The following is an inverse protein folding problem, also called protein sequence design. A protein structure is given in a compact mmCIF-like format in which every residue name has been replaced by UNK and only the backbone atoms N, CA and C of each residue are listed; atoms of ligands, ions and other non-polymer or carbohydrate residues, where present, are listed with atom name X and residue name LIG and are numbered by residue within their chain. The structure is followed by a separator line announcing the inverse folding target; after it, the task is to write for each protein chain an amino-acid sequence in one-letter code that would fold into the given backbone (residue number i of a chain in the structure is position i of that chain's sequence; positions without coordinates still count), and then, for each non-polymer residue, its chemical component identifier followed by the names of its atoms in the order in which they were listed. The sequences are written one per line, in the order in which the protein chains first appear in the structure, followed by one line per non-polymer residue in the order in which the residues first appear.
data_IF_225575788565
#
_entry.id   IF_225575788565
#
_cell.length_a   1.000
_cell.length_b   1.000
_cell.length_c   1.000
_cell.angle_alpha   90.00
_cell.angle_beta   90.00
_cell.angle_gamma   90.00
#
_symmetry.space_group_name_H-M   'P 1'
#
loop_
_entity.id
_entity.type
_entity.pdbx_description
1 polymer ?
#
# COMPACT_ATOMS: atom_id res chain seq x y z
N UNK A 1 -45.36 29.89 70.11
CA UNK A 1 -45.87 29.78 68.62
C UNK A 1 -44.17 29.51 68.16
N UNK A 2 -43.79 28.22 67.67
CA UNK A 2 -42.24 27.78 67.85
C UNK A 2 -42.99 27.50 65.78
N UNK A 3 -41.80 28.29 65.38
CA UNK A 3 -42.01 28.49 63.55
C UNK A 3 -40.91 27.48 63.04
N UNK A 4 -41.63 26.60 62.73
CA UNK A 4 -40.66 25.67 61.79
C UNK A 4 -40.36 26.11 60.39
N UNK A 5 -39.13 26.31 59.92
CA UNK A 5 -38.79 26.51 58.53
C UNK A 5 -38.13 25.35 58.66
N UNK A 6 -38.69 24.82 56.79
CA UNK A 6 -38.64 23.99 56.70
C UNK A 6 -37.81 24.25 55.18
N UNK A 7 -36.56 24.01 55.49
CA UNK A 7 -35.38 24.22 54.12
C UNK A 7 -35.89 23.00 53.33
N UNK A 8 -36.26 23.45 52.33
CA UNK A 8 -36.79 22.34 50.42
C UNK A 8 -34.89 22.77 49.91
N UNK A 9 -34.55 21.90 49.85
CA UNK A 9 -33.10 21.73 49.31
C UNK A 9 -33.20 21.42 47.76
N UNK A 10 -33.24 22.17 46.85
CA UNK A 10 -33.36 22.03 45.56
C UNK A 10 -31.96 21.39 44.99
N UNK A 11 -31.89 19.55 44.77
CA UNK A 11 -31.16 19.26 44.01
C UNK A 11 -31.09 19.33 42.16
N UNK A 12 -29.92 20.69 42.04
CA UNK A 12 -30.04 20.42 40.45
C UNK A 12 -29.71 19.10 39.84
N UNK A 13 -30.85 18.41 39.11
CA UNK A 13 -31.16 17.82 38.20
C UNK A 13 -29.96 17.69 37.09
N UNK A 14 -28.43 17.89 37.59
CA UNK A 14 -27.22 17.47 36.13
C UNK A 14 -28.34 16.75 35.36
N UNK A 15 -28.73 16.86 34.07
CA UNK A 15 -29.03 16.03 33.03
C UNK A 15 -27.69 15.94 32.23
N UNK A 16 -27.58 14.66 32.24
CA UNK A 16 -26.15 14.34 31.27
C UNK A 16 -26.44 14.26 30.11
N UNK A 17 -25.84 15.60 29.51
CA UNK A 17 -26.13 16.24 28.17
C UNK A 17 -25.14 14.59 27.32
N UNK A 18 -26.17 13.70 26.54
CA UNK A 18 -25.45 12.65 25.82
C UNK A 18 -25.31 13.49 24.75
N UNK A 19 -23.83 13.15 24.67
CA UNK A 19 -22.81 13.70 23.66
C UNK A 19 -23.69 13.81 22.32
N UNK A 20 -24.25 14.91 21.28
CA UNK A 20 -24.73 14.57 20.05
C UNK A 20 -23.31 13.56 19.52
N UNK A 21 -23.59 12.16 19.28
CA UNK A 21 -23.34 11.73 18.46
C UNK A 21 -22.85 12.64 16.86
N UNK A 22 -22.23 13.44 16.93
CA UNK A 22 -22.00 13.86 15.09
C UNK A 22 -21.86 12.73 14.13
N UNK A 23 -23.26 12.40 13.69
CA UNK A 23 -23.38 11.57 12.53
C UNK A 23 -22.98 12.68 11.72
N UNK A 24 -22.04 13.59 11.45
CA UNK A 24 -21.81 13.74 10.17
C UNK A 24 -20.53 12.24 9.33
N UNK A 25 -21.55 12.07 7.82
CA UNK A 25 -20.43 11.62 7.41
C UNK A 25 -19.14 11.94 7.15
N UNK A 26 -18.30 11.22 7.33
CA UNK A 26 -16.82 12.11 7.29
C UNK A 26 -16.03 11.78 6.07
N UNK A 27 -15.68 12.09 4.92
CA UNK A 27 -15.24 12.17 4.29
C UNK A 27 -13.53 11.66 4.26
N UNK A 28 -13.14 10.75 3.67
CA UNK A 28 -11.58 10.53 3.33
C UNK A 28 -11.25 10.29 2.49
N UNK A 29 -10.02 10.40 2.01
CA UNK A 29 -9.05 10.24 0.72
C UNK A 29 -8.31 9.10 1.02
N UNK A 30 -8.28 7.81 0.70
CA UNK A 30 -7.38 6.64 0.55
C UNK A 30 -6.93 7.07 -0.49
N UNK A 31 -5.30 6.91 -0.71
CA UNK A 31 -4.53 6.47 -1.93
C UNK A 31 -3.35 5.45 -1.39
N UNK A 32 -3.81 4.31 -2.67
CA UNK A 32 -3.44 3.11 -2.60
C UNK A 32 -1.70 3.19 -3.57
N UNK A 33 -1.27 2.28 -3.50
CA UNK A 33 0.36 1.49 -4.45
C UNK A 33 -0.47 1.57 -5.91
N UNK A 34 -1.43 1.00 -6.31
CA UNK A 34 -2.14 0.38 -7.39
C UNK A 34 -3.19 -0.79 -6.86
N UNK A 35 -4.22 -0.57 -8.01
CA UNK A 35 -5.63 -0.79 -8.32
C UNK A 35 -5.33 -2.59 -8.41
N UNK A 36 -5.34 -3.81 -7.36
CA UNK A 36 -4.57 -4.92 -7.60
C UNK A 36 -5.89 -5.97 -6.59
N UNK A 37 -5.93 -7.24 -7.47
CA UNK A 37 -6.89 -8.21 -6.19
C UNK A 37 -5.96 -8.41 -5.23
N UNK A 38 -4.72 -7.96 -5.17
CA UNK A 38 -4.17 -8.29 -3.79
C UNK A 38 -4.32 -7.28 -2.93
N UNK A 39 -5.19 -6.32 -3.38
CA UNK A 39 -5.96 -5.40 -2.07
C UNK A 39 -7.63 -5.65 -1.83
N UNK A 40 -7.95 -6.90 -2.10
CA UNK A 40 -9.31 -7.34 -2.45
C UNK A 40 -9.98 -7.72 -0.91
N UNK A 41 -9.58 -7.32 -0.08
CA UNK A 41 -10.45 -7.37 1.37
C UNK A 41 -10.81 -5.84 1.20
N UNK A 42 -10.25 -5.11 0.89
CA UNK A 42 -10.46 -3.15 1.09
C UNK A 42 -11.27 -3.07 0.07
N UNK A 43 -11.78 -3.15 -1.22
CA UNK A 43 -12.66 -3.43 -2.12
C UNK A 43 -13.68 -4.29 -1.66
N UNK A 44 -13.65 -5.07 -1.39
CA UNK A 44 -15.02 -5.81 -0.66
C UNK A 44 -15.85 -5.38 0.78
N UNK A 45 -14.52 -4.52 1.26
CA UNK A 45 -15.51 -3.52 2.48
C UNK A 45 -15.87 -1.87 1.74
N UNK A 46 -15.44 -1.96 0.97
CA UNK A 46 -16.22 -0.43 -0.14
C UNK A 46 -17.70 -0.67 -0.62
N UNK A 47 -17.15 -2.46 -1.17
CA UNK A 47 -18.77 -3.04 -2.14
C UNK A 47 -19.68 -2.88 -1.58
N UNK A 48 -19.54 -4.01 0.01
CA UNK A 48 -20.25 -3.57 0.90
C UNK A 48 -20.65 -2.91 2.06
N UNK A 49 -20.55 -1.41 1.34
CA UNK A 49 -21.26 -0.65 2.47
C UNK A 49 -20.26 -0.72 4.26
N UNK A 50 -19.63 -1.36 4.09
CA UNK A 50 -19.07 -1.56 6.02
C UNK A 50 -18.19 0.07 6.13
N UNK A 51 -17.88 0.89 5.24
CA UNK A 51 -17.16 1.89 5.86
C UNK A 51 -18.24 3.35 5.68
N UNK A 52 -19.26 2.82 4.81
CA UNK A 52 -20.56 3.82 4.85
C UNK A 52 -21.27 3.47 6.31
N UNK A 53 -21.08 2.43 6.74
CA UNK A 53 -22.23 1.76 8.12
C UNK A 53 -21.59 2.85 9.50
N UNK A 54 -20.06 2.94 9.24
CA UNK A 54 -19.37 3.37 10.38
C UNK A 54 -19.24 4.69 10.29
N UNK A 55 -19.66 5.46 8.98
CA UNK A 55 -20.20 7.15 8.99
C UNK A 55 -19.21 7.38 8.12
N UNK A 56 -18.07 7.05 7.38
CA UNK A 56 -17.16 6.85 6.29
C UNK A 56 -17.64 7.43 4.73
N UNK A 57 -17.27 7.70 4.15
CA UNK A 57 -17.27 8.19 2.56
C UNK A 57 -15.66 7.91 2.20
N UNK A 58 -15.43 7.02 1.46
CA UNK A 58 -14.09 6.88 0.91
C UNK A 58 -13.93 7.44 -0.47
N UNK A 59 -12.70 7.99 -0.80
CA UNK A 59 -12.04 8.35 -2.31
C UNK A 59 -11.11 7.70 -2.48
N UNK A 60 -10.68 6.28 -2.86
CA UNK A 60 -9.84 5.58 -3.26
C UNK A 60 -9.01 6.31 -4.32
N UNK A 61 -7.67 6.45 -4.36
CA UNK A 61 -6.86 7.35 -5.42
C UNK A 61 -5.91 6.28 -5.70
N UNK A 62 -5.05 6.57 -6.84
CA UNK A 62 -3.72 5.51 -7.14
C UNK A 62 -2.57 6.20 -7.42
N UNK A 63 -1.62 6.21 -6.28
CA UNK A 63 -0.37 6.40 -6.59
C UNK A 63 0.67 5.74 -7.29
N UNK A 64 0.52 4.79 -8.06
CA UNK A 64 1.48 4.16 -9.09
C UNK A 64 2.59 3.98 -8.39
N UNK A 65 3.14 3.91 -6.63
CA UNK A 65 4.40 3.81 -6.26
C UNK A 65 4.37 4.00 -4.64
N UNK A 66 4.64 3.37 -3.98
CA UNK A 66 4.84 3.45 -2.50
C UNK A 66 5.79 5.29 -2.15
N UNK A 67 6.29 5.71 -3.08
CA UNK A 67 7.23 6.87 -2.79
C UNK A 67 5.87 7.96 -3.09
N UNK A 68 5.31 7.74 -3.80
CA UNK A 68 4.19 8.47 -4.75
C UNK A 68 2.55 8.50 -3.70
N UNK A 69 2.53 7.55 -3.61
CA UNK A 69 1.79 7.32 -1.91
C UNK A 69 1.94 7.94 -0.69
N UNK A 70 3.06 7.81 0.01
CA UNK A 70 3.62 8.58 1.00
C UNK A 70 3.40 10.47 0.67
N UNK A 71 4.25 10.45 -0.31
CA UNK A 71 4.33 12.03 -0.51
C UNK A 71 2.67 12.44 -0.70
N UNK A 72 1.67 12.00 -1.15
CA UNK A 72 -0.02 12.46 -1.03
C UNK A 72 -0.34 12.49 0.65
N UNK A 73 0.24 11.30 1.44
CA UNK A 73 -0.15 11.24 2.75
C UNK A 73 0.54 12.68 3.57
N UNK A 74 1.98 12.80 3.51
CA UNK A 74 2.56 14.00 3.77
C UNK A 74 2.11 15.39 3.54
N UNK A 75 1.93 15.59 1.88
CA UNK A 75 0.90 16.70 1.24
C UNK A 75 0.20 16.54 1.59
N UNK A 76 -0.97 15.69 2.54
CA UNK A 76 -2.26 16.63 2.68
C UNK A 76 -3.41 15.83 1.68
N UNK A 77 -2.87 15.42 0.00
CA UNK A 77 -3.71 15.10 -0.68
C UNK A 77 -4.68 13.82 -0.50
N UNK A 78 -3.59 12.80 0.79
CA UNK A 78 -4.38 12.04 1.02
C UNK A 78 -4.50 12.03 2.65
N UNK A 79 -5.71 11.21 3.18
CA UNK A 79 -5.81 11.20 4.59
C UNK A 79 -5.30 9.93 5.27
N UNK A 80 -4.79 8.57 4.26
CA UNK A 80 -4.77 7.54 4.53
C UNK A 80 -3.46 7.23 3.14
N UNK A 81 -2.30 6.50 3.49
CA UNK A 81 -1.87 5.73 2.69
C UNK A 81 -2.00 4.59 2.81
N UNK A 82 -2.35 3.55 1.46
CA UNK A 82 -2.10 2.21 1.39
C UNK A 82 -0.79 1.96 0.81
N UNK A 83 0.02 1.58 1.29
CA UNK A 83 1.36 1.30 1.01
C UNK A 83 2.28 -0.02 1.78
N UNK A 84 3.57 -0.56 1.53
CA UNK A 84 4.27 -1.15 2.13
C UNK A 84 4.76 -0.14 3.59
N UNK A 85 5.00 -0.82 4.19
CA UNK A 85 5.38 -0.40 5.96
C UNK A 85 6.82 0.61 5.79
N UNK A 86 8.08 -0.04 4.90
CA UNK A 86 9.13 0.42 4.80
C UNK A 86 9.27 2.21 4.34
N UNK A 87 8.29 2.49 4.01
CA UNK A 87 8.28 3.80 3.16
C UNK A 87 7.95 5.09 4.95
N UNK A 88 7.19 4.51 5.74
CA UNK A 88 6.74 5.03 7.07
C UNK A 88 8.54 4.95 7.35
N UNK A 89 9.39 3.98 7.66
CA UNK A 89 10.73 4.06 8.32
C UNK A 89 11.62 4.80 7.71
N UNK A 90 11.51 4.80 6.05
CA UNK A 90 12.14 5.93 5.67
C UNK A 90 12.14 7.16 5.59
N UNK A 91 10.72 7.68 5.68
CA UNK A 91 10.63 9.00 6.41
C UNK A 91 10.84 9.34 7.76
N UNK A 92 10.45 8.28 8.46
CA UNK A 92 10.90 8.66 9.97
C UNK A 92 12.54 9.04 10.27
N UNK A 93 13.26 7.80 9.42
CA UNK A 93 14.88 7.42 9.40
C UNK A 93 15.89 8.73 8.77
N UNK A 94 14.68 9.60 8.12
CA UNK A 94 15.19 10.92 7.48
C UNK A 94 15.24 12.29 8.11
N UNK A 95 14.58 11.68 9.70
CA UNK A 95 14.17 12.90 10.82
C UNK A 95 12.90 14.18 10.27
N UNK A 96 12.39 13.10 9.70
CA UNK A 96 11.36 13.98 9.38
C UNK A 96 10.44 14.27 11.00
N UNK A 97 9.88 15.39 11.06
CA UNK A 97 8.92 15.74 12.21
C UNK A 97 7.55 14.84 11.95
N UNK A 98 6.85 15.37 10.66
CA UNK A 98 5.88 14.71 10.12
C UNK A 98 6.09 13.60 9.68
N UNK A 99 5.81 12.28 10.29
CA UNK A 99 6.00 10.76 9.98
C UNK A 99 4.83 10.14 10.09
N UNK A 100 4.68 9.19 9.38
CA UNK A 100 3.24 8.32 8.75
C UNK A 100 3.41 7.36 9.79
N UNK A 101 2.26 7.06 10.50
CA UNK A 101 2.13 5.93 11.84
C UNK A 101 1.20 5.09 11.11
N UNK A 102 1.77 3.52 11.24
CA UNK A 102 1.02 2.49 11.02
C UNK A 102 0.11 2.00 11.99
N UNK A 103 -1.30 1.71 11.58
CA UNK A 103 -2.21 1.57 11.74
C UNK A 103 -3.24 0.01 12.29
N UNK A 104 -3.10 -0.35 10.89
CA UNK A 104 -3.09 -1.26 10.27
C UNK A 104 -2.49 -1.93 9.40
N UNK A 105 -2.60 -3.56 8.99
CA UNK A 105 -1.95 -4.46 8.35
C UNK A 105 -3.19 -5.36 7.35
N UNK A 106 -3.50 -5.23 6.52
CA UNK A 106 -4.04 -5.94 5.19
C UNK A 106 -3.61 -7.18 5.04
N UNK A 107 -2.25 -6.94 4.22
CA UNK A 107 -1.57 -7.71 3.70
C UNK A 107 -0.34 -8.36 4.78
N UNK A 108 -0.14 -10.12 4.71
CA UNK A 108 0.63 -10.25 5.84
C UNK A 108 2.04 -11.09 4.70
N UNK A 109 1.94 -11.00 3.75
CA UNK A 109 3.21 -11.51 2.79
C UNK A 109 3.02 -10.60 1.29
N UNK A 110 4.14 -10.96 1.00
CA UNK A 110 4.44 -10.09 -0.47
C UNK A 110 3.99 -10.59 -1.63
N UNK A 111 3.45 -10.07 -2.65
CA UNK A 111 2.10 -10.92 -3.79
C UNK A 111 2.99 -10.29 -5.13
N UNK A 112 4.45 -10.50 -5.21
CA UNK A 112 5.36 -9.99 -6.44
C UNK A 112 5.89 -11.80 -7.00
N UNK A 113 5.62 -11.56 -8.21
CA UNK A 113 6.06 -12.53 -8.86
C UNK A 113 7.13 -11.86 -10.07
N UNK A 114 8.42 -13.03 -10.03
CA UNK A 114 9.33 -12.71 -11.08
C UNK A 114 8.73 -13.21 -12.29
N UNK A 115 8.67 -12.55 -13.50
CA UNK A 115 7.78 -12.84 -14.72
C UNK A 115 9.42 -12.91 -15.93
N UNK A 116 9.47 -14.01 -16.62
CA UNK A 116 10.48 -13.87 -17.48
C UNK A 116 10.06 -13.54 -19.07
N UNK A 117 11.02 -13.82 -20.05
CA UNK A 117 10.13 -14.09 -21.13
C UNK A 117 10.32 -15.35 -22.11
N UNK A 118 10.85 -16.34 -21.33
CA UNK A 118 11.13 -17.89 -21.94
C UNK A 118 10.75 -18.68 -20.54
N UNK A 119 10.05 -19.70 -20.54
CA UNK A 119 9.46 -21.08 -19.86
C UNK A 119 11.25 -21.28 -19.59
N UNK A 120 11.27 -21.49 -18.19
CA UNK A 120 12.40 -21.86 -17.61
C UNK A 120 11.55 -22.96 -15.95
N UNK A 121 11.13 -24.02 -16.41
CA UNK A 121 11.23 -24.78 -15.19
C UNK A 121 12.02 -25.07 -14.03
N UNK A 122 13.32 -24.77 -14.83
CA UNK A 122 14.72 -25.13 -13.74
C UNK A 122 15.11 -23.52 -13.19
N UNK A 123 14.49 -23.02 -12.98
CA UNK A 123 15.35 -21.40 -13.27
C UNK A 123 16.11 -21.11 -11.71
N UNK A 124 17.24 -20.65 -12.01
CA UNK A 124 18.40 -20.43 -10.86
C UNK A 124 18.35 -18.84 -10.45
N UNK A 125 18.46 -18.63 -9.65
CA UNK A 125 18.45 -16.95 -9.29
C UNK A 125 19.92 -16.54 -9.85
N UNK A 126 20.76 -17.16 -10.17
CA UNK A 126 22.36 -16.96 -10.86
C UNK A 126 22.07 -16.87 -12.36
N UNK A 127 20.85 -16.76 -12.89
CA UNK A 127 20.68 -16.56 -14.37
C UNK A 127 20.45 -15.01 -14.34
N UNK A 128 19.79 -14.37 -13.64
CA UNK A 128 20.08 -13.05 -13.34
C UNK A 128 21.06 -11.86 -13.75
N UNK A 129 22.16 -12.39 -13.51
CA UNK A 129 23.35 -11.99 -13.56
C UNK A 129 23.40 -11.85 -15.18
N UNK A 130 23.70 -10.26 -15.26
CA UNK A 130 24.17 -9.66 -16.41
C UNK A 130 22.84 -9.27 -17.28
N UNK A 131 21.34 -9.51 -16.44
CA UNK A 131 20.02 -9.27 -17.25
C UNK A 131 19.71 -7.64 -16.75
N UNK A 132 18.90 -7.17 -17.57
CA UNK A 132 17.76 -5.82 -17.01
C UNK A 132 16.82 -6.62 -16.41
N UNK A 133 16.08 -6.57 -15.42
CA UNK A 133 14.98 -6.50 -14.77
C UNK A 133 13.75 -5.18 -14.65
N UNK A 134 12.96 -5.57 -14.57
CA UNK A 134 11.88 -4.21 -14.02
C UNK A 134 11.80 -4.33 -12.64
N UNK A 135 12.47 -4.20 -11.69
CA UNK A 135 12.39 -4.53 -10.38
C UNK A 135 11.64 -3.87 -9.29
N UNK A 136 10.36 -2.80 -9.69
CA UNK A 136 9.81 -2.29 -8.76
C UNK A 136 10.64 -1.06 -8.36
N UNK A 137 9.38 -0.04 -8.21
CA UNK A 137 9.90 1.83 -7.66
C UNK A 137 11.06 1.45 -6.78
N UNK A 138 12.15 2.30 -6.79
CA UNK A 138 13.16 2.47 -5.61
C UNK A 138 12.13 2.66 -4.19
N UNK A 139 12.61 2.14 -3.03
CA UNK A 139 12.18 2.23 -1.56
C UNK A 139 10.89 1.81 -1.78
N UNK A 140 9.86 1.09 -2.50
CA UNK A 140 9.26 0.09 -2.56
C UNK A 140 9.23 -1.09 -2.35
N UNK A 141 8.57 -1.72 -1.45
CA UNK A 141 8.16 -3.02 -1.12
C UNK A 141 8.61 -4.16 -2.09
N UNK A 142 8.34 -4.31 -3.63
CA UNK A 142 8.91 -4.94 -4.42
C UNK A 142 10.71 -4.84 -4.79
N UNK A 143 11.29 -4.26 -4.83
CA UNK A 143 12.16 -3.99 -5.04
C UNK A 143 12.92 -3.98 -4.02
N UNK A 144 12.74 -3.31 -2.51
CA UNK A 144 13.77 -4.36 -1.44
C UNK A 144 13.78 -5.53 -1.23
N UNK A 145 12.23 -6.08 -1.45
CA UNK A 145 12.11 -7.63 -1.18
C UNK A 145 13.11 -8.49 -2.64
N UNK A 146 12.77 -8.09 -4.14
CA UNK A 146 13.85 -8.02 -4.64
C UNK A 146 15.34 -8.43 -4.49
N UNK A 147 15.74 -7.52 -4.19
CA UNK A 147 17.26 -7.16 -3.68
C UNK A 147 17.40 -7.91 -2.48
N UNK A 148 16.89 -8.40 -1.97
CA UNK A 148 17.05 -8.94 -0.34
C UNK A 148 17.30 -10.62 -0.99
N UNK A 149 16.38 -11.08 -1.98
CA UNK A 149 16.14 -11.98 -2.55
C UNK A 149 17.45 -12.72 -3.44
N UNK A 150 18.02 -11.32 -4.22
CA UNK A 150 19.53 -11.44 -4.59
C UNK A 150 20.54 -11.53 -3.91
N UNK A 151 20.46 -10.53 -2.49
CA UNK A 151 21.61 -10.77 -1.65
C UNK A 151 21.61 -12.00 -0.82
N UNK A 152 20.59 -13.13 -0.77
CA UNK A 152 20.54 -14.12 0.19
C UNK A 152 20.79 -15.32 -1.24
N UNK A 153 20.66 -15.00 -2.09
CA UNK A 153 21.54 -16.12 -3.55
C UNK A 153 22.66 -15.53 -4.29
N UNK A 154 23.73 -14.37 -3.06
CA UNK A 154 24.79 -14.16 -3.43
C UNK A 154 25.00 -13.33 -4.84
N UNK A 155 23.75 -12.74 -5.33
CA UNK A 155 24.12 -11.73 -6.36
C UNK A 155 23.67 -10.30 -5.46
N UNK A 156 24.47 -9.82 -5.99
CA UNK A 156 25.10 -7.90 -5.98
C UNK A 156 23.63 -7.17 -6.75
N UNK A 157 22.95 -6.55 -6.24
CA UNK A 157 21.75 -5.82 -7.00
C UNK A 157 23.03 -4.57 -7.56
N UNK A 158 23.66 -4.33 -7.45
CA UNK A 158 24.31 -3.17 -8.12
C UNK A 158 24.92 -3.39 -8.98
N UNK A 159 25.92 -4.51 -9.20
CA UNK A 159 27.09 -4.56 -10.02
C UNK A 159 26.51 -6.07 -10.96
N UNK A 160 25.83 -6.91 -10.53
CA UNK A 160 25.61 -8.35 -11.16
C UNK A 160 24.50 -8.15 -12.17
N UNK A 161 23.68 -7.18 -12.02
CA UNK A 161 22.24 -6.90 -13.11
C UNK A 161 22.16 -5.67 -12.83
N UNK A 162 21.58 -5.47 -13.83
CA UNK A 162 20.57 -3.70 -14.16
C UNK A 162 19.30 -3.82 -13.98
N UNK A 163 18.70 -2.98 -12.33
CA UNK A 163 17.49 -3.37 -11.99
C UNK A 163 17.01 -1.81 -12.36
N UNK A 164 16.07 -1.80 -13.00
CA UNK A 164 14.71 -0.60 -13.49
C UNK A 164 14.01 -0.09 -12.64
N UNK A 165 14.16 1.10 -11.77
CA UNK A 165 13.45 0.89 -10.59
C UNK A 165 12.38 2.57 -11.06
N UNK A 166 12.36 3.14 -11.85
CA UNK A 166 11.59 4.18 -12.60
C UNK A 166 10.25 4.25 -13.06
N UNK A 167 10.16 2.41 -13.41
CA UNK A 167 8.65 2.43 -14.07
C UNK A 167 7.42 2.10 -13.39
N UNK A 168 6.33 2.91 -13.40
CA UNK A 168 5.43 3.09 -12.96
C UNK A 168 4.42 1.70 -12.29
N UNK A 169 4.17 1.17 -11.15
CA UNK A 169 3.59 -0.01 -11.54
C UNK A 169 2.55 -0.12 -12.47
N UNK A 170 1.92 0.35 -12.93
CA UNK A 170 0.75 0.62 -13.64
C UNK A 170 0.91 0.44 -15.08
N UNK A 171 2.46 0.13 -15.29
CA UNK A 171 3.52 0.08 -16.90
C UNK A 171 4.13 -1.03 -17.26
N UNK A 172 4.49 -1.56 -15.48
CA UNK A 172 5.63 -2.57 -16.07
C UNK A 172 4.96 -3.40 -17.16
N UNK A 173 4.02 -4.45 -17.03
CA UNK A 173 3.54 -5.08 -17.76
C UNK A 173 3.64 -4.50 -19.45
N UNK A 174 3.47 -3.17 -19.68
CA UNK A 174 3.55 -2.78 -20.98
C UNK A 174 5.17 -2.23 -21.32
N UNK A 175 6.11 -2.05 -20.22
CA UNK A 175 7.23 -1.78 -20.44
C UNK A 175 7.86 -2.72 -20.89
N UNK A 176 7.44 -4.23 -20.34
CA UNK A 176 8.03 -5.70 -20.16
C UNK A 176 7.21 -6.24 -21.77
N UNK A 177 6.36 -6.06 -22.28
CA UNK A 177 5.57 -6.50 -23.54
C UNK A 177 6.37 -5.42 -24.57
N UNK A 178 6.74 -4.44 -24.17
CA UNK A 178 7.75 -3.77 -25.32
C UNK A 178 9.17 -4.15 -25.67
N UNK A 179 9.35 -4.89 -25.09
CA UNK A 179 10.76 -5.31 -24.94
C UNK A 179 11.66 -4.89 -24.44
N UNK A 180 11.60 -4.37 -23.24
CA UNK A 180 11.89 -3.76 -22.17
C UNK A 180 12.40 -4.70 -21.26
N UNK A 181 13.71 -4.62 -20.55
CA UNK A 181 13.78 -5.91 -19.48
C UNK A 181 13.71 -7.24 -20.15
N UNK A 182 14.41 -8.04 -19.37
CA UNK A 182 14.67 -9.48 -19.57
C UNK A 182 13.63 -10.26 -18.59
N UNK A 183 13.80 -9.47 -17.50
CA UNK A 183 12.54 -10.00 -16.34
C UNK A 183 11.68 -8.59 -15.54
N UNK A 184 10.92 -9.15 -15.24
CA UNK A 184 9.64 -8.07 -14.72
C UNK A 184 8.95 -8.58 -13.35
N UNK A 185 8.97 -7.52 -12.20
CA UNK A 185 8.33 -8.20 -11.42
C UNK A 185 6.77 -7.72 -11.13
N UNK A 186 5.90 -8.43 -11.19
CA UNK A 186 4.86 -8.16 -11.04
C UNK A 186 4.16 -8.40 -10.06
N UNK A 187 2.61 -8.13 -9.94
CA UNK A 187 1.78 -7.88 -8.72
C UNK A 187 0.53 -9.17 -9.72
N UNK A 188 -0.27 -10.22 -9.10
CA UNK A 188 -1.54 -10.75 -9.98
C UNK A 188 -2.47 -9.02 -9.68
N UNK A 189 -3.70 -9.01 -10.99
CA UNK A 189 -3.34 -10.01 -11.87
C UNK A 189 -2.13 -9.94 -13.30
N UNK A 190 -1.48 -8.70 -12.84
CA UNK A 190 -0.73 -8.61 -14.37
C UNK A 190 0.13 -10.11 -14.22
N UNK A 191 0.51 -10.58 -13.26
CA UNK A 191 1.64 -11.65 -13.66
C UNK A 191 0.71 -12.84 -14.43
N UNK A 192 -0.32 -12.99 -13.95
CA UNK A 192 -0.99 -14.29 -14.92
C UNK A 192 -1.87 -13.63 -16.33
N UNK A 193 -1.99 -12.57 -16.53
CA UNK A 193 -2.30 -12.07 -17.28
C UNK A 193 -1.17 -12.33 -18.35
N UNK A 194 0.01 -11.66 -18.21
CA UNK A 194 0.87 -12.02 -19.04
C UNK A 194 1.60 -13.41 -19.51
N UNK A 195 1.11 -14.41 -18.57
CA UNK A 195 1.57 -15.87 -19.17
C UNK A 195 -0.15 -16.20 -20.20
N UNK A 196 -1.27 -15.93 -19.89
CA UNK A 196 -2.19 -16.19 -20.57
C UNK A 196 -2.13 -15.43 -22.38
N UNK A 197 -1.44 -14.40 -22.45
CA UNK A 197 -1.42 -13.41 -23.35
C UNK A 197 -0.07 -14.56 -24.68
N UNK A 198 0.68 -14.81 -23.33
CA UNK A 198 2.23 -15.87 -24.20
C UNK A 198 3.07 -14.90 -23.82
N UNK A 199 2.95 -13.44 -23.29
CA UNK A 199 4.14 -12.48 -23.42
C UNK A 199 5.31 -12.53 -22.27
N UNK A 200 4.84 -13.53 -21.22
CA UNK A 200 5.83 -13.83 -20.12
C UNK A 200 5.46 -15.43 -19.30
N UNK A 201 6.58 -15.84 -18.68
CA UNK A 201 6.12 -17.31 -17.62
C UNK A 201 6.86 -16.73 -16.18
N UNK A 202 6.37 -17.39 -15.25
CA UNK A 202 6.12 -17.01 -14.07
C UNK A 202 7.14 -18.30 -13.36
#
# INVERSE_FOLDING_TARGET
ITMTIILIATFPLTACNKDKTDNSIKKITLCEVTHSIFYAPQYVAIENGYFADEGLELTVTNGFGGDKVMTALISGDADIGFMGSESSIYVYAEGSDDYAVNFAGLTQRAGNFLVGREANDNFEWSELKGKTVIGGRAGGMPQMLFEYILKKNNINPETDLEILQNVDFGSTSAAFTSGIGDYTVEFEPSATLLEQQGEGHV
#
